data_IF_785676617968
#
_entry.id   IF_785676617968
#
_cell.length_a   1.000
_cell.length_b   1.000
_cell.length_c   1.000
_cell.angle_alpha   90.00
_cell.angle_beta   90.00
_cell.angle_gamma   90.00
#
_symmetry.space_group_name_H-M   'P 1'
#
loop_
_entity.id
_entity.type
_entity.pdbx_description
1 polymer ?
#
# COMPACT_ATOMS: atom_id res chain seq x y z
N UNK A 1 9.06 -3.51 -2.18
CA UNK A 1 8.46 -3.00 -1.20
C UNK A 1 7.69 -3.99 -0.42
N UNK A 2 7.81 -3.53 0.42
CA UNK A 2 6.67 -4.28 1.64
C UNK A 2 6.04 -3.33 2.88
N UNK A 3 4.64 -3.37 3.00
CA UNK A 3 4.21 -2.84 3.97
C UNK A 3 3.67 -3.93 4.95
N UNK A 4 4.82 -4.05 5.85
CA UNK A 4 4.05 -5.15 6.73
C UNK A 4 4.59 -4.34 8.31
N UNK A 5 3.58 -4.51 9.19
CA UNK A 5 3.98 -3.68 10.61
C UNK A 5 5.26 -4.01 11.03
N UNK A 6 6.07 -3.24 11.48
CA UNK A 6 7.29 -2.83 12.14
C UNK A 6 6.44 -2.90 13.49
N UNK A 7 7.70 -3.23 14.73
CA UNK A 7 7.31 -2.71 15.73
C UNK A 7 6.97 -0.98 16.14
N UNK A 8 6.24 -0.77 17.10
CA UNK A 8 5.34 0.61 17.61
C UNK A 8 6.41 1.34 18.16
N UNK A 9 6.97 2.42 16.90
CA UNK A 9 7.64 3.50 18.07
C UNK A 9 5.97 4.58 17.40
N UNK A 10 5.32 4.99 18.69
CA UNK A 10 4.05 5.59 18.78
C UNK A 10 4.69 6.96 19.22
N UNK A 11 6.20 7.37 19.87
CA UNK A 11 7.10 8.60 20.14
C UNK A 11 6.68 9.48 19.29
N UNK A 12 5.88 9.43 17.98
CA UNK A 12 5.97 10.77 17.16
C UNK A 12 4.83 11.94 16.85
N UNK A 13 3.75 11.45 17.79
CA UNK A 13 2.37 12.78 17.51
C UNK A 13 1.80 12.13 16.23
N UNK A 14 2.14 11.57 15.76
CA UNK A 14 1.01 11.14 14.05
C UNK A 14 0.17 9.89 14.35
N UNK A 15 -0.66 10.48 13.93
CA UNK A 15 -1.84 8.98 13.88
C UNK A 15 -1.25 7.92 12.81
N UNK A 16 -1.48 6.20 13.27
CA UNK A 16 -1.32 5.29 12.69
C UNK A 16 -2.11 5.39 11.21
N UNK A 17 -2.86 6.25 10.87
CA UNK A 17 -3.56 6.67 9.67
C UNK A 17 -2.44 7.43 9.13
N UNK A 18 -1.89 8.36 9.19
CA UNK A 18 -0.70 9.26 9.02
C UNK A 18 0.16 8.41 8.28
N UNK A 19 0.78 7.79 8.93
CA UNK A 19 2.24 7.06 8.93
C UNK A 19 2.01 5.73 7.31
N UNK A 20 0.65 5.23 7.47
CA UNK A 20 -0.07 4.77 6.68
C UNK A 20 -0.07 4.85 5.35
N UNK A 21 -0.54 6.35 5.25
CA UNK A 21 -0.86 7.06 3.89
C UNK A 21 0.75 7.95 3.75
N UNK A 22 1.32 7.87 4.31
CA UNK A 22 2.89 8.27 3.51
C UNK A 22 3.93 7.38 2.92
N UNK A 23 3.69 5.39 3.75
CA UNK A 23 3.66 4.91 3.11
C UNK A 23 3.23 4.05 1.75
N UNK A 24 1.49 4.27 1.52
CA UNK A 24 1.46 4.32 0.32
C UNK A 24 1.75 5.43 -0.66
N UNK A 25 2.48 6.75 -0.41
CA UNK A 25 2.72 7.41 -1.74
C UNK A 25 4.06 6.77 -2.13
N UNK A 26 4.99 6.82 -1.05
CA UNK A 26 6.40 5.57 -1.02
C UNK A 26 5.91 4.52 -1.99
N UNK A 27 5.52 4.19 -1.84
CA UNK A 27 4.98 2.73 -2.22
C UNK A 27 4.37 2.78 -3.86
N UNK A 28 3.50 3.89 -4.17
CA UNK A 28 3.22 4.37 -5.51
C UNK A 28 3.93 5.00 -5.93
N UNK A 29 5.31 5.72 -5.93
CA UNK A 29 5.98 6.28 -6.42
C UNK A 29 7.12 5.03 -6.66
N UNK A 30 7.26 4.21 -5.96
CA UNK A 30 7.92 2.94 -6.11
C UNK A 30 7.29 2.28 -7.62
N UNK A 31 6.03 2.42 -7.66
CA UNK A 31 5.54 1.83 -9.39
C UNK A 31 5.61 2.58 -10.48
N UNK A 32 6.24 3.67 -10.11
CA UNK A 32 6.98 4.74 -11.55
C UNK A 32 8.22 4.19 -11.84
N UNK A 33 8.62 3.01 -11.81
CA UNK A 33 10.02 2.25 -11.72
C UNK A 33 9.82 1.53 -13.59
N UNK A 34 10.94 1.82 -14.23
CA UNK A 34 11.20 0.85 -15.33
C UNK A 34 11.06 -0.55 -14.86
N UNK A 35 11.72 -1.13 -13.96
CA UNK A 35 11.85 -2.39 -13.70
C UNK A 35 10.50 -3.19 -12.85
N UNK A 36 10.65 -4.39 -13.27
CA UNK A 36 9.76 -4.88 -12.25
C UNK A 36 9.90 -5.05 -10.57
N UNK A 37 8.74 -4.68 -9.96
CA UNK A 37 8.80 -5.14 -8.31
C UNK A 37 7.81 -6.06 -7.82
N UNK A 38 8.67 -6.29 -6.69
CA UNK A 38 7.30 -7.01 -5.82
C UNK A 38 6.87 -5.87 -4.89
N UNK A 39 5.81 -6.06 -4.49
CA UNK A 39 4.62 -5.40 -3.72
C UNK A 39 4.17 -5.99 -2.40
N UNK A 40 4.83 -6.28 -1.50
CA UNK A 40 3.90 -7.22 -0.40
C UNK A 40 3.32 -6.34 0.74
N UNK A 41 1.63 -6.33 0.88
CA UNK A 41 0.57 -5.75 1.54
C UNK A 41 0.03 -6.19 2.68
N UNK A 42 0.22 -5.77 3.43
CA UNK A 42 -0.29 -6.18 4.86
C UNK A 42 -1.35 -5.72 5.28
N UNK A 43 -2.35 -5.78 5.37
CA UNK A 43 -3.67 -5.17 5.83
C UNK A 43 -3.45 -3.80 5.55
N UNK A 44 -4.18 -3.54 4.52
CA UNK A 44 -4.05 -1.83 3.92
C UNK A 44 -4.49 -1.19 4.83
N UNK A 45 -4.75 0.10 5.55
CA UNK A 45 -5.06 1.15 5.76
C UNK A 45 -6.17 0.58 6.90
N UNK A 46 -5.86 0.05 8.19
CA UNK A 46 -6.62 -0.92 8.94
C UNK A 46 -7.02 0.50 10.11
N UNK A 47 -7.11 1.80 9.78
CA UNK A 47 -7.34 3.07 10.34
C UNK A 47 -7.92 3.59 10.41
N UNK A 48 -9.21 3.38 9.12
CA UNK A 48 -10.42 4.05 8.49
C UNK A 48 -11.15 3.14 8.65
N UNK A 49 -13.07 3.69 8.35
CA UNK A 49 -13.82 2.85 8.24
C UNK A 49 -14.09 2.19 7.32
N UNK A 50 -14.34 0.89 7.32
CA UNK A 50 -14.60 0.04 5.42
C UNK A 50 -14.88 0.12 4.32
N UNK A 51 -15.54 1.17 4.24
CA UNK A 51 -16.04 2.11 2.81
C UNK A 51 -14.73 2.44 2.68
N UNK A 52 -14.22 3.37 2.66
CA UNK A 52 -12.82 3.80 2.57
C UNK A 52 -11.49 3.38 2.67
N UNK A 53 -11.55 2.44 3.54
CA UNK A 53 -10.55 1.56 2.80
C UNK A 53 -10.68 0.41 2.14
N UNK A 54 -11.71 -0.05 1.60
CA UNK A 54 -12.06 -0.78 0.29
C UNK A 54 -12.21 -0.29 -1.01
N UNK A 55 -12.20 1.00 -0.77
CA UNK A 55 -12.30 2.18 -1.98
C UNK A 55 -10.69 2.60 -2.19
N UNK A 56 -9.94 2.47 -1.00
CA UNK A 56 -8.63 2.89 -1.13
C UNK A 56 -7.75 1.71 -1.21
N UNK A 57 -7.99 0.89 -0.77
CA UNK A 57 -7.58 -0.40 -1.34
C UNK A 57 -7.61 -0.60 -2.84
N UNK A 58 -8.57 -0.45 -3.68
CA UNK A 58 -8.76 -1.06 -4.70
C UNK A 58 -8.00 -0.05 -5.76
N UNK A 59 -8.27 1.50 -5.48
CA UNK A 59 -7.18 2.51 -5.96
C UNK A 59 -6.23 2.35 -6.22
N UNK A 60 -5.72 1.77 -4.83
CA UNK A 60 -3.86 1.31 -5.02
C UNK A 60 -3.43 0.61 -5.57
N UNK A 61 -4.16 -0.71 -5.71
CA UNK A 61 -4.18 -2.03 -6.31
C UNK A 61 -4.19 -1.22 -7.73
N UNK A 62 -5.19 -0.57 -7.93
CA UNK A 62 -5.31 -0.83 -9.87
C UNK A 62 -3.94 0.65 -10.32
N UNK A 63 -3.72 1.63 -9.26
CA UNK A 63 -2.05 2.29 -9.46
C UNK A 63 -0.97 1.52 -9.45
N UNK A 64 -1.11 0.10 -8.49
CA UNK A 64 0.07 -1.00 -8.98
C UNK A 64 0.53 -1.23 -10.13
N UNK A 65 -1.02 -1.55 -10.34
CA UNK A 65 -1.04 -2.45 -12.22
C UNK A 65 -1.33 -2.20 -13.04
N UNK A 66 -1.62 -0.45 -13.25
CA UNK A 66 -2.23 0.46 -14.26
C UNK A 66 -1.04 0.90 -14.87
N UNK A 67 -0.57 1.19 -16.54
CA UNK A 67 0.64 2.05 -16.86
C UNK A 67 2.10 1.08 -17.54
N UNK A 68 1.89 0.32 -17.55
CA UNK A 68 3.19 -0.86 -17.70
C UNK A 68 3.14 -1.30 -19.16
N UNK A 69 4.00 -1.05 -19.53
CA UNK A 69 4.76 -1.73 -20.86
C UNK A 69 5.24 -2.42 -20.42
N UNK A 70 5.70 -3.88 -20.40
CA UNK A 70 6.25 -4.87 -20.27
C UNK A 70 7.52 -5.33 -19.77
N UNK A 71 8.12 -5.16 -18.55
CA UNK A 71 7.64 -5.97 -17.29
C UNK A 71 6.62 -5.51 -16.50
N UNK A 72 5.94 -6.42 -16.03
CA UNK A 72 4.93 -6.55 -15.10
C UNK A 72 5.69 -6.26 -13.70
N UNK A 73 4.77 -5.66 -12.54
CA UNK A 73 5.45 -5.51 -11.44
C UNK A 73 4.14 -7.19 -10.47
N UNK A 74 4.67 -7.27 -9.47
CA UNK A 74 3.87 -8.26 -8.69
C UNK A 74 3.50 -7.72 -7.74
N UNK A 75 1.97 -7.94 -6.89
CA UNK A 75 1.20 -7.38 -6.14
C UNK A 75 0.90 -8.50 -5.11
N UNK A 76 1.41 -9.08 -4.18
CA UNK A 76 0.98 -9.62 -2.82
C UNK A 76 0.09 -9.25 -1.84
N UNK A 77 -0.64 -9.19 -1.46
CA UNK A 77 -1.72 -8.63 -0.47
C UNK A 77 -2.47 -9.54 0.32
N UNK A 78 -2.10 -9.30 1.84
CA UNK A 78 -3.19 -10.14 2.90
C UNK A 78 -4.42 -9.18 3.37
N UNK A 79 -5.44 -9.05 3.01
CA UNK A 79 -6.57 -8.57 3.96
C UNK A 79 -7.74 -9.64 4.16
N UNK A 80 -8.52 -9.10 5.10
CA UNK A 80 -9.79 -9.45 5.85
C UNK A 80 -10.71 -9.15 5.21
N UNK A 81 -10.86 -7.87 3.67
CA UNK A 81 -11.83 -7.46 3.34
C UNK A 81 -12.21 -8.15 1.67
N UNK A 82 -13.35 -9.45 2.16
CA UNK A 82 -13.51 -10.10 1.01
C UNK A 82 -15.18 -9.09 0.17
#
# INVERSE_FOLDING_TARGET
>A
MSMIRGGDDLLGGRSYYQVEVERVVELLAGANSTDPRLFLLDELLRGTNTVDRLAAGEAILKALLEGQVVPRHCVVIATHDL
#
